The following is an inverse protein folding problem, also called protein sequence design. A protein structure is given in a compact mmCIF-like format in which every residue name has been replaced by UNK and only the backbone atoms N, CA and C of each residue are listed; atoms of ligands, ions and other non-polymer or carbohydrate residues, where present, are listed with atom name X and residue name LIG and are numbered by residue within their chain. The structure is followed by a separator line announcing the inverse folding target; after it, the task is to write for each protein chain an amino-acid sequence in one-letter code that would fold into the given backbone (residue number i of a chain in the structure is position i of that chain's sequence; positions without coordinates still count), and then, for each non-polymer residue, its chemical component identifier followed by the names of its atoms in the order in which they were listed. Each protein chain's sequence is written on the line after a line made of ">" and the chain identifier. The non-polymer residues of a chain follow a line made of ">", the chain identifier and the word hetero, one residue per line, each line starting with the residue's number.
data_IF_623676403329
#
_entry.id   IF_623676403329
#
_cell.length_a   1.000
_cell.length_b   1.000
_cell.length_c   1.000
_cell.angle_alpha   90.00
_cell.angle_beta   90.00
_cell.angle_gamma   90.00
#
_symmetry.space_group_name_H-M   'P 1'
#
loop_
_entity.id
_entity.type
_entity.pdbx_description
1 polymer ?
#
# COMPACT_ATOMS: atom_id res chain seq x y z
N UNK A 1 -11.61 -5.55 -12.46
CA UNK A 1 -12.43 -5.53 -11.13
C UNK A 1 -12.19 -6.50 -10.16
N UNK A 2 -11.52 -7.90 -10.54
CA UNK A 2 -10.74 -8.88 -9.62
C UNK A 2 -9.75 -8.20 -8.31
N UNK A 3 -8.84 -6.66 -8.84
CA UNK A 3 -8.32 -6.34 -7.73
C UNK A 3 -9.21 -5.62 -6.55
N UNK A 4 -10.10 -5.09 -7.11
CA UNK A 4 -10.32 -4.48 -5.48
C UNK A 4 -11.66 -5.12 -4.61
N UNK A 5 -11.80 -6.87 -5.41
CA UNK A 5 -12.48 -7.02 -4.12
C UNK A 5 -11.77 -7.92 -3.51
N UNK A 6 -10.33 -8.35 -3.91
CA UNK A 6 -9.23 -9.01 -2.93
C UNK A 6 -8.66 -7.36 -2.02
N UNK A 7 -8.53 -6.14 -2.24
CA UNK A 7 -8.17 -5.65 -1.30
C UNK A 7 -9.38 -5.35 -0.65
N UNK A 8 -10.49 -5.11 -1.07
CA UNK A 8 -11.53 -5.15 0.14
C UNK A 8 -11.59 -6.41 1.22
N UNK A 9 -11.12 -7.41 1.10
CA UNK A 9 -11.17 -8.76 1.82
C UNK A 9 -9.82 -8.44 2.35
N UNK A 10 -8.97 -8.09 2.06
CA UNK A 10 -7.55 -7.67 2.72
C UNK A 10 -7.62 -6.52 3.42
N UNK A 11 -8.20 -5.72 3.22
CA UNK A 11 -8.48 -4.59 4.30
C UNK A 11 -9.03 -5.08 5.62
N UNK A 12 -10.40 -5.84 4.96
CA UNK A 12 -11.13 -5.98 6.47
C UNK A 12 -10.20 -7.00 7.51
N UNK A 13 -9.42 -8.22 6.62
CA UNK A 13 -8.03 -8.96 7.33
C UNK A 13 -7.46 -8.15 8.05
N UNK A 14 -6.73 -7.36 7.65
CA UNK A 14 -5.65 -6.34 8.50
C UNK A 14 -6.61 -5.21 9.36
N UNK A 15 -7.92 -4.71 9.13
CA UNK A 15 -8.41 -4.50 10.20
C UNK A 15 -8.80 -5.13 11.67
N UNK A 16 -9.22 -6.59 10.88
CA UNK A 16 -9.66 -7.54 12.12
C UNK A 16 -8.30 -7.82 12.73
N UNK A 17 -7.47 -7.97 12.63
CA UNK A 17 -5.90 -8.02 12.81
C UNK A 17 -5.57 -7.16 13.56
N UNK A 18 -5.55 -6.19 13.17
CA UNK A 18 -5.30 -4.96 14.15
C UNK A 18 -5.55 -4.23 15.36
N UNK A 19 -7.46 -4.72 15.17
CA UNK A 19 -8.06 -4.96 16.48
C UNK A 19 -8.09 -5.67 17.62
N UNK A 20 -7.43 -6.80 16.94
CA UNK A 20 -7.35 -8.05 18.12
C UNK A 20 -5.73 -8.28 18.81
N UNK A 21 -4.32 -7.34 17.69
CA UNK A 21 -3.07 -7.25 18.02
C UNK A 21 -3.42 -6.50 19.46
N UNK A 22 -4.28 -5.11 18.88
CA UNK A 22 -4.39 -4.27 20.05
C UNK A 22 -5.03 -4.28 21.25
N UNK A 23 -6.23 -5.33 21.07
CA UNK A 23 -6.65 -6.01 22.64
C UNK A 23 -5.36 -6.91 23.38
N UNK A 24 -4.89 -7.35 22.52
CA UNK A 24 -3.87 -8.45 22.95
C UNK A 24 -2.25 -7.38 23.77
N UNK A 25 -2.18 -6.62 23.22
CA UNK A 25 -1.19 -5.28 23.98
C UNK A 25 -2.11 -4.96 25.05
N UNK A 26 -3.25 -4.41 25.01
CA UNK A 26 -4.05 -3.43 26.02
C UNK A 26 -3.84 -4.36 27.35
N UNK A 27 -3.97 -5.33 27.22
CA UNK A 27 -4.00 -6.34 28.68
C UNK A 27 -2.57 -6.75 29.27
N UNK A 28 -1.84 -6.15 28.28
CA UNK A 28 -0.12 -6.74 28.59
C UNK A 28 0.32 -5.26 29.50
N UNK A 29 -0.71 -4.01 29.66
CA UNK A 29 0.19 -2.89 30.23
C UNK A 29 -0.20 -3.23 31.21
N UNK A 30 0.38 -3.09 32.68
CA UNK A 30 0.35 -2.67 33.86
C UNK A 30 0.69 -1.30 34.47
N UNK A 31 -0.25 -0.77 35.71
CA UNK A 31 -0.18 0.62 36.07
C UNK A 31 1.12 0.35 36.83
N UNK A 32 2.04 0.75 37.31
CA UNK A 32 3.43 0.77 38.18
C UNK A 32 3.30 2.48 38.40
N UNK A 33 3.22 2.48 40.13
CA UNK A 33 3.05 3.53 40.84
C UNK A 33 4.26 4.70 40.53
N UNK A 34 5.48 4.33 40.25
CA UNK A 34 7.16 4.96 39.76
C UNK A 34 7.01 5.48 38.60
N UNK A 35 6.63 4.28 37.67
CA UNK A 35 6.87 4.38 36.15
C UNK A 35 5.85 4.58 34.97
N UNK A 36 4.75 4.48 35.50
CA UNK A 36 3.20 4.71 34.79
C UNK A 36 2.54 3.32 34.41
N UNK A 37 2.50 3.63 33.26
CA UNK A 37 1.77 2.42 32.17
C UNK A 37 3.02 1.71 31.34
N UNK A 38 3.40 0.63 31.89
CA UNK A 38 4.51 0.06 31.79
C UNK A 38 4.47 -1.49 30.86
N UNK A 39 4.69 -2.33 29.91
CA UNK A 39 4.51 -3.57 29.76
C UNK A 39 4.94 -4.86 30.92
N UNK A 40 4.08 -4.95 31.29
CA UNK A 40 4.46 -5.80 32.61
C UNK A 40 5.15 -7.38 31.95
N UNK A 41 4.96 -7.99 30.64
CA UNK A 41 5.45 -9.07 30.37
C UNK A 41 6.56 -8.89 29.30
N UNK A 42 7.93 -9.29 29.64
CA UNK A 42 9.38 -8.79 29.21
C UNK A 42 9.54 -9.48 27.41
N UNK A 43 8.88 -10.66 27.12
CA UNK A 43 8.51 -10.60 25.73
C UNK A 43 7.90 -10.05 24.98
N UNK A 44 6.81 -9.16 25.72
CA UNK A 44 5.78 -7.89 24.72
C UNK A 44 6.80 -7.11 24.81
N UNK A 45 7.33 -6.27 25.57
CA UNK A 45 8.37 -5.89 25.52
C UNK A 45 9.66 -5.70 24.89
N UNK A 46 10.03 -7.45 24.00
CA UNK A 46 10.98 -7.58 23.17
C UNK A 46 10.84 -7.57 21.98
N UNK A 47 9.34 -8.17 21.90
CA UNK A 47 8.05 -8.15 20.59
C UNK A 47 8.34 -6.60 20.04
N UNK A 48 7.37 -5.61 21.00
CA UNK A 48 7.59 -4.42 20.52
C UNK A 48 8.78 -3.59 20.21
N UNK A 49 9.73 -3.58 21.09
CA UNK A 49 10.76 -2.78 20.16
C UNK A 49 11.68 -3.56 18.94
N UNK A 50 11.84 -4.93 19.20
CA UNK A 50 12.68 -5.13 17.95
C UNK A 50 12.20 -5.40 16.63
N UNK A 51 10.43 -5.71 16.80
CA UNK A 51 9.66 -6.22 15.58
C UNK A 51 8.42 -5.31 15.39
N UNK A 52 7.94 -4.86 16.28
CA UNK A 52 6.88 -4.05 16.26
C UNK A 52 6.84 -2.98 15.64
N UNK A 53 7.55 -2.11 16.32
CA UNK A 53 8.19 -0.63 15.68
C UNK A 53 8.71 -0.33 14.53
N UNK A 54 9.94 -1.42 14.34
CA UNK A 54 10.90 -1.05 13.47
C UNK A 54 10.26 -1.87 12.10
N UNK A 55 9.71 -3.10 12.30
CA UNK A 55 9.30 -4.26 11.11
C UNK A 55 7.92 -3.36 10.48
N UNK A 56 7.30 -3.66 11.82
CA UNK A 56 5.59 -3.70 11.35
C UNK A 56 5.49 -2.16 11.05
N UNK A 57 5.66 -1.62 11.55
CA UNK A 57 5.12 0.25 11.38
C UNK A 57 6.39 0.96 10.58
N UNK A 58 7.34 0.75 10.45
CA UNK A 58 8.48 1.36 10.01
C UNK A 58 8.55 0.41 8.70
N UNK A 59 9.15 -0.25 8.66
CA UNK A 59 9.93 -0.88 6.81
C UNK A 59 7.99 -1.60 6.38
N UNK A 60 7.48 -2.43 6.84
CA UNK A 60 6.26 -2.86 5.96
C UNK A 60 5.86 -1.95 5.06
N UNK A 61 5.07 -0.60 6.30
CA UNK A 61 4.00 0.52 5.02
C UNK A 61 5.09 1.20 3.67
N UNK A 62 6.33 1.27 4.70
CA UNK A 62 7.41 1.93 3.58
C UNK A 62 7.73 1.10 2.33
N UNK A 63 7.64 -0.16 2.21
CA UNK A 63 8.00 -1.50 1.24
C UNK A 63 6.43 -1.50 0.41
N UNK A 64 5.44 -1.19 1.29
CA UNK A 64 4.26 -1.36 0.36
C UNK A 64 4.41 -0.06 -0.54
N UNK A 65 4.27 0.97 0.13
CA UNK A 65 4.21 2.18 -0.57
C UNK A 65 4.97 2.37 -1.64
N UNK A 66 6.25 2.15 -1.61
CA UNK A 66 7.52 2.50 -2.77
C UNK A 66 7.04 1.32 -4.12
N UNK A 67 6.34 0.09 -3.66
CA UNK A 67 6.04 -0.76 -4.76
C UNK A 67 4.65 -0.18 -5.18
N UNK A 68 3.77 0.35 -4.70
CA UNK A 68 3.01 0.83 -5.61
C UNK A 68 2.93 2.21 -6.45
N UNK A 69 4.22 2.94 -5.05
CA UNK A 69 4.90 4.02 -6.02
C UNK A 69 5.35 3.50 -7.64
N UNK A 70 6.07 2.37 -7.52
CA UNK A 70 6.58 2.27 -8.33
C UNK A 70 5.43 1.83 -9.77
N UNK A 71 4.80 0.68 -9.29
CA UNK A 71 3.15 0.46 -10.13
C UNK A 71 3.14 2.02 -11.01
N UNK A 72 2.58 2.52 -9.94
CA UNK A 72 1.93 3.62 -10.33
C UNK A 72 2.95 4.30 -11.72
N UNK A 73 4.14 4.34 -11.38
CA UNK A 73 4.94 5.12 -12.42
C UNK A 73 4.90 4.13 -13.66
N UNK A 74 5.08 2.95 -13.32
CA UNK A 74 5.50 1.98 -14.72
C UNK A 74 3.98 2.31 -15.76
N UNK A 75 2.70 1.80 -14.65
CA UNK A 75 1.22 2.53 -15.48
C UNK A 75 1.00 3.26 -16.04
N UNK A 76 1.63 4.93 -15.66
CA UNK A 76 1.40 5.85 -16.03
C UNK A 76 2.48 5.65 -17.15
N UNK A 77 3.89 5.59 -16.95
CA UNK A 77 4.67 5.57 -18.42
C UNK A 77 4.08 4.53 -19.90
N UNK A 78 3.69 2.97 -19.44
CA UNK A 78 2.52 2.29 -19.89
C UNK A 78 1.54 3.00 -21.45
N UNK A 79 0.96 3.67 -20.48
CA UNK A 79 -0.46 4.18 -21.04
C UNK A 79 -0.29 5.15 -22.03
N UNK A 80 0.91 6.33 -21.43
CA UNK A 80 1.93 7.53 -22.27
C UNK A 80 1.77 7.06 -23.29
N UNK A 81 2.84 6.25 -23.51
CA UNK A 81 3.64 5.43 -24.33
C UNK A 81 2.31 4.76 -25.12
N UNK A 82 1.40 4.07 -25.25
CA UNK A 82 0.45 3.67 -25.82
C UNK A 82 -0.29 4.77 -26.29
N UNK A 83 -0.73 6.03 -26.05
CA UNK A 83 -1.93 6.81 -26.72
C UNK A 83 -1.25 7.63 -27.62
N UNK A 84 0.20 8.36 -27.61
CA UNK A 84 0.95 8.81 -28.74
C UNK A 84 1.29 8.10 -29.67
N UNK A 85 1.04 6.78 -29.97
CA UNK A 85 0.95 5.87 -31.34
C UNK A 85 -0.33 5.71 -32.01
N UNK A 86 -1.53 5.85 -30.45
CA UNK A 86 -2.84 6.36 -31.25
C UNK A 86 -3.20 7.47 -31.90
N UNK A 87 -2.95 8.21 -30.66
CA UNK A 87 -3.09 9.87 -31.68
C UNK A 87 -2.55 10.13 -32.54
N UNK A 88 -0.52 9.64 -32.63
CA UNK A 88 -0.26 9.56 -34.31
C UNK A 88 -0.81 8.89 -35.78
N UNK A 89 -1.22 7.81 -35.06
CA UNK A 89 -2.35 6.58 -35.94
C UNK A 89 -3.13 7.15 -36.29
N UNK A 90 -4.07 7.75 -35.93
CA UNK A 90 -5.22 8.33 -36.14
C UNK A 90 -4.78 10.32 -37.22
N UNK A 91 -4.13 11.04 -36.36
CA UNK A 91 -3.19 12.15 -37.51
C UNK A 91 -2.73 11.55 -38.97
N UNK A 92 -2.32 10.56 -38.97
CA UNK A 92 -1.98 9.94 -40.45
C UNK A 92 -3.32 9.73 -41.03
N UNK A 93 -4.27 8.27 -40.58
CA UNK A 93 -5.30 8.26 -41.05
C UNK A 93 -5.93 9.90 -41.87
N UNK A 94 -6.44 10.64 -40.81
CA UNK A 94 -6.90 11.88 -41.48
C UNK A 94 -6.28 12.80 -42.80
N UNK A 95 -4.92 12.55 -42.32
CA UNK A 95 -4.14 13.51 -43.71
C UNK A 95 -3.95 12.51 -44.58
N UNK A 96 -3.93 11.56 -44.54
CA UNK A 96 -4.06 10.02 -46.23
C UNK A 96 -5.60 10.61 -46.56
N UNK A 97 -6.88 10.50 -45.82
CA UNK A 97 -8.04 10.61 -46.39
C UNK A 97 -8.08 12.32 -46.84
N UNK A 98 -7.65 13.29 -46.33
CA UNK A 98 -7.48 14.66 -46.98
C UNK A 98 -6.33 14.51 -48.29
N UNK A 99 -5.69 14.20 -48.44
CA UNK A 99 -4.76 13.64 -49.84
C UNK A 99 -6.02 12.92 -50.88
N UNK A 100 -6.25 11.89 -50.04
CA UNK A 100 -7.22 10.97 -51.59
C UNK A 100 -8.34 11.79 -52.08
N UNK A 101 -9.25 12.30 -51.24
CA UNK A 101 -10.54 13.29 -51.60
C UNK A 101 -10.03 14.89 -52.21
N UNK A 102 -9.12 14.80 -52.54
CA UNK A 102 -8.26 15.52 -53.54
C UNK A 102 -8.17 15.37 -54.81
#
# INVERSE_FOLDING_TARGET
>A
MCTLRLGRYASFICICFAIIHSIALGSSYDVQATLGCVISNYVWVKYSTFFFYPILIGFLPIVIASSFSVLAYHNVRRIVRRQLPIVRRKLEKQITAMVLTR
#
